data_IF_898587416631
#
_entry.id   IF_898587416631
#
_cell.length_a   1.000
_cell.length_b   1.000
_cell.length_c   1.000
_cell.angle_alpha   90.00
_cell.angle_beta   90.00
_cell.angle_gamma   90.00
#
_symmetry.space_group_name_H-M   'P 1'
#
loop_
_entity.id
_entity.type
_entity.pdbx_description
1 polymer ?
#
# COMPACT_ATOMS: atom_id res chain seq x y z
N UNK A 1 8.03 -14.55 36.05
CA UNK A 1 6.95 -13.30 35.70
C UNK A 1 8.15 -12.97 35.22
N UNK A 2 7.86 -12.58 33.60
CA UNK A 2 8.58 -11.78 32.75
C UNK A 2 8.50 -10.17 33.33
N UNK A 3 9.24 -9.20 32.88
CA UNK A 3 9.19 -7.83 33.62
C UNK A 3 9.32 -7.19 31.84
N UNK A 4 8.50 -6.40 31.72
CA UNK A 4 9.07 -5.43 30.22
C UNK A 4 9.10 -3.93 30.99
N UNK A 5 10.98 -3.56 30.29
CA UNK A 5 11.46 -2.60 31.02
C UNK A 5 11.47 -1.46 29.26
N UNK A 6 11.51 -0.45 29.45
CA UNK A 6 11.65 0.77 28.18
C UNK A 6 12.62 1.39 28.74
N UNK A 7 13.53 1.26 27.52
CA UNK A 7 14.89 2.50 27.58
C UNK A 7 14.60 3.87 27.03
N UNK A 8 14.36 5.10 27.52
CA UNK A 8 13.99 5.88 26.62
C UNK A 8 15.20 6.68 26.10
N UNK A 9 16.13 6.69 24.99
CA UNK A 9 17.31 7.14 24.43
C UNK A 9 16.94 8.71 23.69
N UNK A 10 17.59 9.81 23.88
CA UNK A 10 17.63 10.50 23.02
C UNK A 10 18.58 11.09 22.47
N UNK A 11 18.24 10.49 20.85
CA UNK A 11 19.29 10.82 19.90
C UNK A 11 19.40 12.03 18.87
N UNK A 12 20.55 13.10 18.77
CA UNK A 12 20.73 14.05 18.33
C UNK A 12 21.17 13.78 17.10
N UNK A 13 20.52 14.00 15.67
CA UNK A 13 20.92 13.55 14.57
C UNK A 13 22.33 14.98 13.80
N UNK A 14 22.92 14.77 13.14
CA UNK A 14 24.40 15.11 12.73
C UNK A 14 23.86 15.12 10.82
N UNK A 15 23.84 16.37 10.26
CA UNK A 15 23.86 16.40 8.93
C UNK A 15 25.74 15.95 8.51
N UNK A 16 25.79 15.60 7.14
CA UNK A 16 26.79 15.71 6.72
C UNK A 16 26.88 15.77 5.00
N UNK A 17 27.03 16.91 4.22
CA UNK A 17 26.76 16.81 2.83
C UNK A 17 28.23 16.82 2.18
N UNK A 18 28.30 16.13 0.79
CA UNK A 18 29.29 16.43 0.18
C UNK A 18 28.85 16.44 -1.43
N UNK A 19 29.51 17.30 -2.01
CA UNK A 19 29.77 17.91 -3.89
C UNK A 19 30.77 17.63 -4.63
N UNK A 20 30.17 17.25 -5.76
CA UNK A 20 31.76 17.21 -7.33
C UNK A 20 31.36 17.17 -8.02
N UNK A 21 30.71 18.02 -9.24
CA UNK A 21 32.07 18.82 -9.67
C UNK A 21 32.75 17.84 -10.99
N UNK A 22 32.71 17.56 -11.99
CA UNK A 22 32.51 19.12 -12.95
C UNK A 22 33.78 18.84 -13.82
N UNK A 23 33.40 19.27 -15.49
CA UNK A 23 34.17 19.64 -16.59
C UNK A 23 35.03 18.17 -17.23
N UNK A 24 35.49 17.95 -18.54
CA UNK A 24 34.85 19.15 -19.49
C UNK A 24 35.97 19.00 -20.41
N UNK A 25 35.42 19.03 -22.30
CA UNK A 25 35.84 19.29 -23.98
C UNK A 25 37.13 18.11 -24.41
N UNK A 26 37.18 18.32 -25.59
CA UNK A 26 36.58 19.35 -27.07
C UNK A 26 35.86 18.54 -28.08
N UNK A 27 35.53 19.00 -29.06
CA UNK A 27 34.89 18.82 -30.46
C UNK A 27 35.78 17.53 -31.47
N UNK A 28 35.20 16.96 -32.10
CA UNK A 28 35.03 16.54 -33.50
C UNK A 28 34.12 16.94 -34.32
N UNK A 29 33.68 17.80 -35.04
CA UNK A 29 33.01 18.17 -36.08
C UNK A 29 32.08 17.55 -36.82
N UNK A 30 30.92 16.89 -36.70
CA UNK A 30 30.38 16.33 -37.34
C UNK A 30 28.98 17.39 -38.26
N UNK A 31 28.94 17.46 -39.20
CA UNK A 31 27.82 18.35 -39.48
C UNK A 31 26.55 18.36 -39.00
N UNK A 32 25.91 19.44 -38.45
CA UNK A 32 25.17 19.79 -37.50
C UNK A 32 23.79 18.38 -38.34
N UNK A 33 23.22 18.10 -37.70
CA UNK A 33 21.99 16.87 -37.99
C UNK A 33 20.89 18.23 -38.57
N UNK A 34 20.11 17.61 -39.50
CA UNK A 34 19.00 19.28 -40.05
C UNK A 34 18.07 18.61 -38.72
N UNK A 35 17.81 20.23 -38.03
CA UNK A 35 16.55 19.81 -36.88
C UNK A 35 15.21 18.96 -37.76
N UNK A 36 15.28 18.01 -37.42
CA UNK A 36 14.16 17.05 -37.90
C UNK A 36 12.94 17.98 -36.98
N UNK A 37 12.02 18.61 -37.36
CA UNK A 37 10.79 19.31 -36.91
C UNK A 37 10.01 17.75 -36.71
N UNK A 38 9.93 17.47 -34.96
CA UNK A 38 8.75 16.57 -34.40
C UNK A 38 7.14 16.27 -35.52
N UNK A 39 6.99 15.67 -36.38
CA UNK A 39 5.69 15.53 -36.74
C UNK A 39 4.88 15.33 -35.87
N UNK A 40 3.79 16.07 -35.48
CA UNK A 40 2.81 16.02 -34.44
C UNK A 40 2.20 14.16 -34.36
N UNK A 41 2.52 13.43 -33.27
CA UNK A 41 1.67 12.54 -33.37
C UNK A 41 0.47 12.55 -33.65
N UNK A 42 -0.57 11.61 -34.22
CA UNK A 42 -1.78 11.53 -34.07
C UNK A 42 -2.13 11.83 -32.94
N UNK A 43 -3.15 11.75 -31.80
CA UNK A 43 -3.57 12.11 -30.69
C UNK A 43 -4.44 10.51 -30.72
N UNK A 44 -3.89 9.61 -29.60
CA UNK A 44 -4.69 8.18 -29.30
C UNK A 44 -6.06 8.45 -29.01
N UNK A 45 -6.96 7.73 -29.59
CA UNK A 45 -8.42 7.92 -29.79
C UNK A 45 -9.35 6.55 -29.11
N UNK A 46 -8.58 5.43 -28.85
CA UNK A 46 -8.80 4.04 -29.05
C UNK A 46 -8.82 4.13 -27.57
N UNK A 47 -9.87 3.39 -27.15
CA UNK A 47 -9.84 2.81 -25.40
C UNK A 47 -9.17 1.31 -25.60
N UNK A 48 -8.54 0.99 -24.64
CA UNK A 48 -8.66 -0.48 -24.52
C UNK A 48 -9.94 -1.09 -24.50
N UNK A 49 -9.95 -2.56 -24.43
CA UNK A 49 -10.46 -4.10 -24.08
C UNK A 49 -11.02 -3.59 -22.63
N UNK A 50 -12.16 -4.07 -22.50
CA UNK A 50 -12.68 -4.37 -20.77
C UNK A 50 -11.49 -5.58 -20.58
N UNK A 51 -10.86 -5.58 -18.66
CA UNK A 51 -10.58 -6.87 -18.11
C UNK A 51 -10.98 -7.71 -18.41
N UNK A 52 -10.91 -8.91 -18.24
CA UNK A 52 -11.80 -10.53 -18.70
C UNK A 52 -11.37 -10.95 -17.54
N UNK A 53 -12.29 -12.25 -17.30
CA UNK A 53 -12.03 -13.09 -16.26
C UNK A 53 -11.55 -12.37 -15.19
N UNK A 54 -12.18 -11.62 -14.68
CA UNK A 54 -12.25 -10.97 -12.90
C UNK A 54 -12.49 -12.24 -12.60
N UNK A 55 -11.87 -12.79 -10.93
CA UNK A 55 -11.74 -13.22 -10.53
C UNK A 55 -11.07 -13.49 -9.39
N UNK A 56 -12.11 -14.00 -8.23
CA UNK A 56 -11.47 -13.87 -6.98
C UNK A 56 -10.33 -15.35 -6.30
N UNK A 57 -9.33 -14.59 -6.01
CA UNK A 57 -8.00 -15.70 -6.17
C UNK A 57 -7.79 -16.68 -5.20
N UNK A 58 -8.11 -15.48 -3.58
CA UNK A 58 -8.42 -16.00 -2.33
C UNK A 58 -9.05 -14.78 -1.63
N UNK A 59 -9.85 -15.91 -0.49
CA UNK A 59 -10.66 -14.93 0.34
C UNK A 59 -9.95 -15.40 1.86
N UNK A 60 -9.53 -14.14 3.01
CA UNK A 60 -9.57 -14.41 4.38
C UNK A 60 -10.96 -13.69 5.02
N UNK A 61 -10.86 -13.57 5.90
CA UNK A 61 -11.95 -13.09 6.93
C UNK A 61 -11.76 -11.41 7.23
N UNK A 62 -10.40 -11.12 6.43
CA UNK A 62 -10.35 -9.48 6.07
C UNK A 62 -10.00 -9.12 5.14
N UNK A 63 -9.64 -9.80 4.35
CA UNK A 63 -9.28 -9.90 3.27
C UNK A 63 -9.67 -10.22 1.61
N UNK A 64 -9.50 -9.89 0.66
CA UNK A 64 -10.06 -10.78 -0.70
C UNK A 64 -8.56 -10.39 -1.85
N UNK A 65 -8.29 -11.01 -2.66
CA UNK A 65 -7.14 -11.28 -3.44
C UNK A 65 -7.63 -11.49 -4.80
N UNK A 66 -8.18 -10.42 -5.62
CA UNK A 66 -8.87 -10.71 -7.06
C UNK A 66 -7.62 -10.74 -7.98
N UNK A 67 -8.01 -11.80 -9.31
CA UNK A 67 -7.13 -11.08 -10.52
C UNK A 67 -8.09 -11.21 -11.82
N UNK A 68 -7.29 -10.92 -13.00
CA UNK A 68 -8.29 -10.71 -14.01
C UNK A 68 -6.97 -11.00 -15.19
N UNK A 69 -7.28 -11.13 -16.62
CA UNK A 69 -6.69 -10.69 -17.75
C UNK A 69 -6.56 -9.73 -18.19
N UNK A 70 -5.32 -9.72 -18.57
CA UNK A 70 -4.61 -8.22 -19.48
C UNK A 70 -5.63 -7.72 -20.32
N UNK A 71 -5.85 -6.13 -20.47
CA UNK A 71 -6.19 -5.92 -21.21
C UNK A 71 -5.17 -5.50 -22.55
N UNK A 72 -5.37 -5.04 -23.69
CA UNK A 72 -5.03 -5.07 -25.11
C UNK A 72 -5.01 -3.09 -25.12
N UNK A 73 -4.69 -2.23 -26.16
CA UNK A 73 -4.63 -1.15 -26.86
C UNK A 73 -3.89 -1.24 -27.60
N UNK A 74 -4.15 -0.07 -28.96
CA UNK A 74 -3.09 0.00 -29.76
C UNK A 74 -1.76 0.49 -29.18
N UNK A 75 -1.61 1.78 -28.25
CA UNK A 75 -0.36 2.07 -27.97
C UNK A 75 -0.22 1.75 -26.52
N UNK A 76 -0.98 1.04 -25.68
CA UNK A 76 -0.64 0.54 -24.42
C UNK A 76 -1.85 0.60 -23.44
N UNK A 77 -2.21 -0.34 -22.22
CA UNK A 77 -2.83 0.10 -21.01
C UNK A 77 -1.81 1.12 -20.07
N UNK A 78 -1.72 1.51 -19.50
CA UNK A 78 -0.93 2.31 -18.24
C UNK A 78 -1.41 1.76 -17.21
N UNK A 79 -2.95 1.77 -16.60
CA UNK A 79 -3.12 1.02 -15.76
C UNK A 79 -4.76 0.17 -15.46
N UNK A 80 -4.64 0.06 -14.21
CA UNK A 80 -6.64 -0.11 -13.83
C UNK A 80 -7.29 0.10 -13.05
N UNK A 81 -8.82 0.50 -13.11
CA UNK A 81 -9.19 0.91 -11.96
C UNK A 81 -9.90 -0.41 -11.00
N UNK A 82 -9.35 -0.31 -9.98
CA UNK A 82 -10.11 -1.29 -9.15
C UNK A 82 -11.86 -0.85 -8.53
N UNK A 83 -12.75 -0.94 -8.64
CA UNK A 83 -13.80 -0.74 -8.12
C UNK A 83 -14.49 -1.49 -6.98
N UNK A 84 -15.38 -1.41 -5.69
CA UNK A 84 -16.34 -2.17 -4.86
C UNK A 84 -17.09 -1.57 -5.00
N UNK A 85 -18.18 -1.98 -4.70
CA UNK A 85 -19.66 -1.75 -4.40
C UNK A 85 -20.08 -0.24 -5.17
N UNK A 86 -19.63 0.05 -6.08
CA UNK A 86 -19.65 1.24 -7.07
C UNK A 86 -18.48 2.25 -6.89
N UNK A 87 -17.75 2.17 -5.76
CA UNK A 87 -16.76 3.10 -5.16
C UNK A 87 -15.53 2.57 -5.44
N UNK A 88 -14.57 3.48 -6.40
CA UNK A 88 -13.38 3.52 -6.77
C UNK A 88 -12.22 3.07 -5.78
N UNK A 89 -11.67 2.46 -5.52
CA UNK A 89 -10.58 1.76 -4.94
C UNK A 89 -9.29 2.76 -4.86
N UNK A 90 -9.11 2.23 -6.04
CA UNK A 90 -7.40 2.52 -6.23
C UNK A 90 -7.10 2.30 -8.08
N UNK A 91 -6.22 3.12 -8.44
CA UNK A 91 -5.78 2.49 -9.71
C UNK A 91 -4.19 1.98 -9.83
N UNK A 92 -4.01 0.81 -10.22
CA UNK A 92 -2.82 -0.07 -10.40
C UNK A 92 -2.41 0.28 -11.91
N UNK A 93 -0.88 -0.50 -11.87
CA UNK A 93 -0.23 -0.16 -13.23
C UNK A 93 -0.62 -1.17 -13.70
N UNK A 94 -0.64 -0.59 -15.29
CA UNK A 94 -0.87 -1.77 -16.05
C UNK A 94 -0.56 -3.13 -16.74
N UNK A 95 0.82 -3.63 -16.04
CA UNK A 95 1.23 -4.61 -15.64
C UNK A 95 0.71 -5.44 -14.74
N UNK A 96 -0.04 -4.66 -13.36
CA UNK A 96 -0.30 -5.90 -13.01
C UNK A 96 -1.84 -6.28 -12.60
N UNK A 97 -2.01 -7.13 -12.79
CA UNK A 97 -3.21 -7.82 -13.38
C UNK A 97 -3.76 -8.62 -11.80
N UNK A 98 -3.44 -7.91 -10.72
CA UNK A 98 -3.96 -8.33 -9.45
C UNK A 98 -4.17 -7.52 -8.82
N UNK A 99 -5.04 -7.22 -7.53
CA UNK A 99 -5.09 -6.49 -6.64
C UNK A 99 -5.72 -6.96 -4.73
N UNK A 100 -5.22 -6.66 -4.12
CA UNK A 100 -5.70 -7.57 -2.81
C UNK A 100 -6.34 -6.38 -1.97
N UNK A 101 -7.75 -6.52 -1.55
CA UNK A 101 -8.32 -5.50 -0.49
C UNK A 101 -8.02 -6.37 0.51
N UNK A 102 -8.20 -5.32 1.37
CA UNK A 102 -7.98 -5.25 2.72
C UNK A 102 -9.03 -4.31 3.75
N UNK A 103 -8.68 -4.73 5.39
CA UNK A 103 -9.73 -4.31 5.84
C UNK A 103 -11.08 -4.48 5.94
N UNK A 104 -11.14 -5.38 5.29
CA UNK A 104 -12.68 -6.16 5.01
C UNK A 104 -13.37 -6.06 6.12
N UNK A 105 -15.18 -6.26 6.64
CA UNK A 105 -15.67 -6.95 7.55
C UNK A 105 -15.68 -8.24 7.33
N UNK A 106 -15.37 -9.23 8.03
CA UNK A 106 -15.69 -10.60 7.84
C UNK A 106 -17.11 -11.41 7.96
N UNK A 107 -17.26 -12.29 6.89
CA UNK A 107 -18.45 -12.86 6.39
C UNK A 107 -19.42 -11.73 5.82
N UNK A 108 -18.66 -10.85 4.82
CA UNK A 108 -19.58 -9.44 4.41
C UNK A 108 -19.11 -9.68 2.96
N UNK A 109 -20.31 -9.42 1.91
CA UNK A 109 -20.31 -9.59 0.46
C UNK A 109 -19.87 -8.43 -0.36
N UNK A 110 -19.06 -8.57 -1.21
CA UNK A 110 -18.47 -6.87 -1.75
C UNK A 110 -18.72 -7.75 -3.52
N UNK A 111 -19.09 -6.62 -4.38
CA UNK A 111 -19.48 -6.44 -5.70
C UNK A 111 -18.00 -6.14 -6.17
N UNK A 112 -17.18 -6.63 -7.48
CA UNK A 112 -15.96 -5.80 -7.71
C UNK A 112 -16.33 -5.97 -9.48
N UNK A 113 -15.68 -4.44 -9.87
CA UNK A 113 -15.36 -4.71 -11.33
C UNK A 113 -14.17 -3.95 -11.65
N UNK A 114 -13.33 -4.07 -12.73
CA UNK A 114 -12.03 -3.23 -13.25
C UNK A 114 -12.23 -2.68 -14.73
N UNK A 115 -11.93 -1.54 -14.88
CA UNK A 115 -11.58 -1.62 -15.98
C UNK A 115 -10.26 -1.03 -16.62
N UNK A 116 -9.79 -0.78 -17.26
CA UNK A 116 -8.59 -0.03 -18.27
C UNK A 116 -8.19 1.13 -18.73
N UNK A 117 -7.00 1.64 -18.34
CA UNK A 117 -6.68 2.70 -19.03
C UNK A 117 -5.72 2.79 -19.91
N UNK A 118 -5.72 3.89 -20.89
CA UNK A 118 -4.08 4.47 -21.48
C UNK A 118 -3.35 5.58 -21.23
N UNK A 119 -2.25 5.84 -21.91
CA UNK A 119 -1.71 7.09 -22.06
C UNK A 119 -2.35 8.55 -22.40
N UNK A 120 -3.45 8.39 -23.19
CA UNK A 120 -4.31 9.48 -23.91
C UNK A 120 -5.59 9.94 -23.04
N UNK A 121 -5.75 8.41 -22.01
CA UNK A 121 -6.67 9.02 -20.59
C UNK A 121 -7.87 8.89 -21.09
N UNK A 122 -8.41 7.72 -22.18
CA UNK A 122 -9.28 7.03 -22.73
C UNK A 122 -9.23 5.86 -21.51
N UNK A 123 -10.73 5.21 -21.18
CA UNK A 123 -11.18 4.26 -19.95
C UNK A 123 -11.82 3.43 -20.25
N UNK A 124 -11.59 1.95 -20.38
CA UNK A 124 -12.55 1.16 -21.30
C UNK A 124 -13.57 0.82 -20.66
N UNK A 125 -15.13 0.23 -20.74
CA UNK A 125 -15.70 -0.63 -20.42
C UNK A 125 -15.45 -1.68 -18.91
N UNK A 126 -16.52 -1.28 -17.66
CA UNK A 126 -16.15 -2.25 -16.78
C UNK A 126 -15.96 -3.68 -16.95
N UNK A 127 -14.94 -4.45 -16.39
CA UNK A 127 -15.21 -6.22 -16.21
C UNK A 127 -16.58 -6.71 -15.91
N UNK A 128 -17.19 -7.84 -16.11
CA UNK A 128 -18.13 -8.66 -15.67
C UNK A 128 -17.93 -8.13 -14.40
N UNK A 129 -19.14 -8.00 -13.82
CA UNK A 129 -19.05 -7.87 -11.86
C UNK A 129 -19.01 -9.20 -11.74
N UNK A 130 -17.51 -9.44 -10.04
CA UNK A 130 -17.87 -9.72 -9.55
C UNK A 130 -18.20 -9.98 -8.21
N UNK A 131 -19.23 -11.25 -7.37
CA UNK A 131 -19.31 -11.40 -6.04
C UNK A 131 -18.73 -12.13 -5.45
N UNK A 132 -18.42 -11.51 -4.45
CA UNK A 132 -17.73 -12.68 -3.91
C UNK A 132 -17.71 -12.48 -2.15
N UNK A 133 -17.41 -13.13 -1.02
CA UNK A 133 -17.55 -13.09 0.35
C UNK A 133 -16.23 -13.23 0.91
N UNK A 134 -15.91 -12.14 1.90
CA UNK A 134 -14.98 -12.82 2.80
C UNK A 134 -15.57 -13.62 4.05
N UNK A 135 -14.71 -14.33 4.79
CA UNK A 135 -14.45 -15.93 5.33
C UNK A 135 -15.27 -15.30 6.62
N UNK A 136 -16.39 -15.99 7.25
CA UNK A 136 -16.60 -16.02 8.88
C UNK A 136 -15.64 -15.42 9.88
N UNK A 137 -15.51 -14.66 10.60
CA UNK A 137 -14.32 -14.51 11.87
C UNK A 137 -14.98 -16.04 12.66
N UNK A 138 -14.07 -17.07 12.72
CA UNK A 138 -14.63 -17.82 13.45
C UNK A 138 -13.29 -18.14 14.77
N UNK A 139 -13.09 -16.71 15.19
CA UNK A 139 -12.73 -17.16 16.58
C UNK A 139 -13.83 -15.76 16.97
N UNK A 140 -13.73 -15.96 18.73
CA UNK A 140 -14.02 -15.44 19.43
C UNK A 140 -14.08 -13.68 19.52
N UNK A 141 -15.00 -12.81 19.30
CA UNK A 141 -14.70 -11.82 19.32
C UNK A 141 -13.75 -11.48 20.77
N UNK A 142 -12.66 -10.97 20.70
CA UNK A 142 -11.80 -10.65 21.66
C UNK A 142 -12.62 -9.00 22.56
N UNK A 143 -13.13 -9.29 23.97
CA UNK A 143 -14.13 -8.11 23.85
C UNK A 143 -13.37 -7.71 25.53
N UNK A 144 -12.42 -9.01 26.21
CA UNK A 144 -11.85 -8.57 27.86
C UNK A 144 -10.83 -7.52 27.48
N UNK A 145 -10.74 -6.51 28.16
CA UNK A 145 -9.60 -5.80 28.26
C UNK A 145 -8.49 -6.56 28.74
N UNK A 146 -7.16 -5.68 28.38
CA UNK A 146 -6.07 -5.95 28.87
C UNK A 146 -5.87 -5.82 29.95
N UNK A 147 -5.47 -6.09 31.21
CA UNK A 147 -5.38 -6.23 32.78
C UNK A 147 -4.39 -4.66 32.87
N UNK A 148 -5.07 -4.00 33.69
CA UNK A 148 -3.33 -2.80 33.72
C UNK A 148 -2.32 -3.03 34.01
N UNK A 149 -1.30 -2.29 33.93
CA UNK A 149 0.20 -2.69 34.30
C UNK A 149 0.23 -2.73 35.71
N UNK A 150 1.16 -3.66 36.50
CA UNK A 150 1.29 -3.74 37.74
C UNK A 150 2.63 -3.80 38.22
N UNK A 151 3.14 -2.83 39.47
CA UNK A 151 4.20 -2.44 40.10
C UNK A 151 5.06 -1.79 39.16
N UNK A 152 4.52 -0.62 38.86
CA UNK A 152 5.20 0.66 37.80
C UNK A 152 6.43 1.05 38.95
N UNK A 153 7.42 1.35 38.81
CA UNK A 153 8.64 1.72 39.51
C UNK A 153 9.88 2.50 38.47
N UNK A 154 10.45 3.38 38.85
CA UNK A 154 11.72 3.85 37.84
C UNK A 154 12.74 3.60 38.82
N UNK A 155 13.73 3.22 37.91
CA UNK A 155 14.98 3.00 38.09
C UNK A 155 15.85 3.95 37.23
N UNK A 156 17.13 4.34 37.55
CA UNK A 156 18.48 4.96 36.97
C UNK A 156 18.61 5.91 36.83
N UNK A 157 17.54 6.63 37.69
CA UNK A 157 17.43 8.26 37.65
C UNK A 157 18.86 9.05 37.27
N UNK A 158 18.76 10.32 36.50
CA UNK A 158 19.39 11.17 36.56
C UNK A 158 19.13 12.51 36.42
N UNK A 159 19.74 13.68 36.18
CA UNK A 159 19.22 14.95 35.65
C UNK A 159 18.42 14.90 34.49
N UNK A 160 18.52 13.83 33.17
CA UNK A 160 17.89 14.40 32.44
C UNK A 160 16.75 12.80 31.57
N UNK A 161 17.42 11.50 32.40
CA UNK A 161 16.86 10.49 32.21
C UNK A 161 16.25 9.69 33.10
N UNK A 162 15.52 8.55 33.49
CA UNK A 162 14.97 7.26 33.93
C UNK A 162 14.39 6.08 33.57
N UNK A 163 14.49 5.29 33.76
CA UNK A 163 14.06 3.80 33.50
C UNK A 163 12.68 3.70 34.18
N UNK A 164 11.31 3.40 33.37
CA UNK A 164 10.27 2.46 34.01
C UNK A 164 10.36 1.31 34.02
N UNK A 165 9.86 0.58 34.85
CA UNK A 165 10.19 -0.55 35.34
C UNK A 165 8.45 -1.19 35.62
N UNK A 166 7.58 -2.08 34.80
CA UNK A 166 6.16 -2.66 34.94
C UNK A 166 6.54 -3.81 35.08
N UNK A 167 5.54 -5.05 35.85
CA UNK A 167 4.92 -6.10 35.49
C UNK A 167 3.82 -6.42 34.59
N UNK A 168 4.10 -6.96 33.41
CA UNK A 168 3.39 -6.66 32.30
C UNK A 168 2.11 -7.27 32.29
N UNK A 169 1.64 -6.40 31.72
CA UNK A 169 -0.39 -6.31 31.45
C UNK A 169 -0.45 -8.05 31.05
N UNK A 170 -1.59 -9.02 31.22
CA UNK A 170 -2.30 -9.96 30.75
C UNK A 170 -3.53 -9.70 29.91
N UNK A 171 -3.45 -10.34 28.95
CA UNK A 171 -5.06 -10.56 28.66
C UNK A 171 -4.76 -11.74 27.57
N UNK A 172 -6.60 -12.18 27.12
CA UNK A 172 -6.73 -13.55 26.39
C UNK A 172 -6.18 -14.04 24.76
N UNK A 173 -6.28 -12.85 24.16
CA UNK A 173 -5.19 -12.63 22.64
C UNK A 173 -4.32 -12.04 22.60
N UNK A 174 -3.62 -11.36 23.74
CA UNK A 174 -2.39 -10.37 23.64
C UNK A 174 -2.54 -9.20 24.21
N UNK A 175 -1.27 -8.57 24.53
CA UNK A 175 -0.95 -7.21 24.22
C UNK A 175 -0.53 -6.85 22.90
N UNK A 176 -1.16 -5.79 23.09
CA UNK A 176 -1.09 -5.07 21.12
C UNK A 176 1.00 -4.14 21.85
N UNK A 177 -0.17 -3.01 22.66
CA UNK A 177 1.31 -1.77 23.53
C UNK A 177 0.96 -1.40 24.32
N UNK A 178 2.27 -0.65 24.73
CA UNK A 178 1.82 0.21 26.19
C UNK A 178 1.41 1.56 26.19
N UNK A 179 0.95 2.23 26.35
CA UNK A 179 1.28 3.79 26.62
C UNK A 179 2.01 4.35 27.54
N UNK A 180 2.49 5.39 27.36
CA UNK A 180 3.24 6.30 28.54
C UNK A 180 3.35 7.81 28.04
N UNK A 181 2.93 8.55 28.90
CA UNK A 181 2.75 9.84 28.78
C UNK A 181 3.62 10.14 29.96
N UNK A 182 3.36 11.67 29.57
CA UNK A 182 4.17 12.80 30.62
C UNK A 182 3.95 13.77 30.35
#
# INVERSE_FOLDING_TARGET
MLRASITVVLATSLLVAGCGGGSGKPDTAAQPPEPTVPVPATPDTLAPNAPQALSARSSTSDSISLGWLASADNIGVIGYEVWRNGVRLQATPGTQTTFRDEGLAPGTEHTYTVRALDAAGNASAFSASLVTRTLASTGPVDTAPPSAPAALAASDISGTALTLNWAASTDNVGIARYEVYR
#
